data_IF_339272197016
#
_entry.id   IF_339272197016
#
_cell.length_a   1.000
_cell.length_b   1.000
_cell.length_c   1.000
_cell.angle_alpha   90.00
_cell.angle_beta   90.00
_cell.angle_gamma   90.00
#
_symmetry.space_group_name_H-M   'P 1'
#
loop_
_entity.id
_entity.type
_entity.pdbx_description
1 polymer ?
#
# COMPACT_ATOMS: atom_id res chain seq x y z
N UNK A 1 2.26 -18.31 12.44
CA UNK A 1 3.14 -17.43 13.57
C UNK A 1 2.60 -16.40 14.34
N UNK A 2 3.23 -16.24 15.52
CA UNK A 2 2.37 -14.83 16.68
C UNK A 2 3.34 -13.45 16.52
N UNK A 3 3.11 -12.76 16.88
CA UNK A 3 4.12 -11.54 17.30
C UNK A 3 3.47 -10.33 18.20
N UNK A 4 3.80 -10.07 19.17
CA UNK A 4 3.44 -8.63 19.98
C UNK A 4 4.18 -7.59 19.94
N UNK A 5 4.19 -6.88 18.66
CA UNK A 5 4.89 -5.87 18.18
C UNK A 5 4.40 -4.36 17.63
N UNK A 6 5.46 -3.93 17.71
CA UNK A 6 5.03 -1.90 17.73
C UNK A 6 4.70 -2.17 15.48
N UNK A 7 4.00 -1.22 15.46
CA UNK A 7 3.35 -0.71 14.04
C UNK A 7 5.00 -0.19 13.23
N UNK A 8 5.15 -0.86 12.04
CA UNK A 8 6.54 -0.26 11.40
C UNK A 8 6.25 1.62 10.85
N UNK A 9 4.51 1.57 11.00
CA UNK A 9 4.01 2.95 10.50
C UNK A 9 3.82 4.03 11.89
N UNK A 10 4.44 5.11 12.15
CA UNK A 10 3.62 5.96 13.43
C UNK A 10 2.48 6.49 13.13
N UNK A 11 1.54 7.08 14.13
CA UNK A 11 0.31 7.91 14.15
C UNK A 11 0.53 9.08 15.20
N UNK A 12 0.26 9.98 14.52
CA UNK A 12 -0.04 11.21 15.33
C UNK A 12 -0.97 11.07 16.93
N UNK A 13 0.19 11.35 17.92
CA UNK A 13 -0.69 11.37 19.32
C UNK A 13 -0.91 12.06 20.01
N UNK A 14 -0.44 13.58 19.52
CA UNK A 14 -0.53 14.70 19.22
C UNK A 14 0.42 16.00 18.54
N UNK A 15 -1.11 16.82 18.11
CA UNK A 15 -0.77 17.48 17.31
C UNK A 15 -0.90 18.86 17.80
N UNK A 16 0.35 19.81 17.88
CA UNK A 16 -0.57 20.97 18.17
C UNK A 16 0.36 22.15 16.94
N UNK A 17 -1.23 23.06 16.76
CA UNK A 17 -0.92 24.15 15.57
C UNK A 17 -0.79 25.39 16.42
N UNK A 18 0.09 25.74 15.61
CA UNK A 18 0.24 27.38 16.32
C UNK A 18 0.54 28.52 15.31
N UNK A 19 -0.62 29.44 15.13
CA UNK A 19 -0.47 31.01 14.62
C UNK A 19 0.30 31.28 15.20
N UNK A 20 1.63 31.66 14.05
CA UNK A 20 2.68 32.40 14.56
C UNK A 20 2.00 34.14 14.49
N UNK A 21 2.71 35.41 14.78
CA UNK A 21 2.12 36.45 15.63
C UNK A 21 2.23 36.92 14.14
N UNK A 22 2.71 36.71 13.07
CA UNK A 22 2.62 37.77 11.78
C UNK A 22 1.75 36.90 10.86
N UNK A 23 0.51 35.96 11.68
CA UNK A 23 -0.81 35.51 10.68
C UNK A 23 -0.77 34.89 9.66
N UNK A 24 0.52 34.81 8.55
CA UNK A 24 0.87 34.60 7.82
C UNK A 24 1.86 33.61 7.79
N UNK A 25 1.99 32.50 9.08
CA UNK A 25 2.76 31.66 9.15
C UNK A 25 2.08 30.83 9.98
N UNK A 26 1.79 29.70 10.09
CA UNK A 26 1.78 28.30 11.03
C UNK A 26 2.78 27.40 11.69
N UNK A 27 3.24 27.14 12.49
CA UNK A 27 4.13 26.08 13.39
C UNK A 27 3.25 24.66 13.34
N UNK A 28 3.99 23.41 13.11
CA UNK A 28 3.13 22.04 13.24
C UNK A 28 3.92 21.07 13.95
N UNK A 29 3.49 20.71 14.97
CA UNK A 29 4.55 20.12 15.77
C UNK A 29 3.69 18.36 16.03
N UNK A 30 4.09 17.62 15.25
CA UNK A 30 3.30 16.05 15.69
C UNK A 30 4.30 15.62 16.70
N UNK A 31 4.14 14.92 17.82
CA UNK A 31 4.22 13.64 18.55
C UNK A 31 3.34 12.19 17.95
N UNK A 32 4.81 11.49 17.49
CA UNK A 32 4.50 10.37 17.14
C UNK A 32 4.18 9.15 17.70
N UNK A 33 3.75 8.50 17.82
CA UNK A 33 3.13 6.84 18.36
C UNK A 33 3.57 5.63 17.64
N UNK A 34 4.01 4.83 17.99
CA UNK A 34 3.98 3.30 17.32
C UNK A 34 2.84 2.28 17.99
N UNK A 35 1.80 2.21 17.31
CA UNK A 35 0.71 1.14 18.12
C UNK A 35 1.41 -0.15 18.14
N UNK A 36 0.61 -0.40 18.91
CA UNK A 36 1.08 -1.69 19.51
C UNK A 36 0.10 -2.83 19.50
N UNK A 37 0.46 -3.79 18.71
CA UNK A 37 -0.78 -5.47 18.38
C UNK A 37 0.20 -6.74 18.85
N UNK A 38 -1.06 -7.32 19.51
CA UNK A 38 -1.04 -8.81 19.56
C UNK A 38 -1.48 -8.93 18.05
N UNK A 39 -0.40 -9.38 16.94
CA UNK A 39 -0.53 -10.38 15.38
C UNK A 39 -0.78 -11.86 15.57
N UNK A 40 -2.06 -12.44 14.65
CA UNK A 40 -1.53 -13.69 14.71
C UNK A 40 -1.72 -13.90 13.19
N UNK A 41 -0.91 -14.37 12.80
CA UNK A 41 -0.29 -15.07 11.27
C UNK A 41 -0.49 -16.24 10.79
N UNK A 42 -1.35 -16.63 9.74
CA UNK A 42 -1.19 -17.42 9.22
C UNK A 42 -0.83 -18.00 7.60
N UNK A 43 0.08 -18.80 7.42
CA UNK A 43 0.14 -18.85 5.46
C UNK A 43 -0.10 -20.29 5.04
N UNK A 44 -0.21 -20.07 3.72
CA UNK A 44 -0.89 -21.37 2.83
C UNK A 44 -0.18 -21.13 1.35
N UNK A 45 0.24 -22.47 1.17
CA UNK A 45 0.74 -22.12 -0.27
C UNK A 45 1.00 -23.57 -1.08
N UNK A 46 0.78 -23.72 -1.98
CA UNK A 46 0.17 -24.84 -2.95
C UNK A 46 0.04 -25.06 -3.92
N UNK A 47 -1.16 -25.95 -4.61
CA UNK A 47 -0.73 -26.14 -6.25
C UNK A 47 -1.96 -26.70 -6.90
N UNK A 48 -3.19 -26.33 -7.21
CA UNK A 48 -3.77 -26.84 -7.77
C UNK A 48 -4.03 -27.14 -9.49
N UNK A 49 -3.46 -28.34 -9.57
CA UNK A 49 -3.16 -28.82 -10.94
C UNK A 49 -1.75 -28.14 -11.17
N UNK A 50 -1.60 -27.76 -12.45
CA UNK A 50 -0.58 -26.66 -12.66
C UNK A 50 -0.29 -25.18 -12.21
N UNK A 51 -1.11 -24.68 -11.35
CA UNK A 51 -1.82 -23.30 -10.80
C UNK A 51 -1.15 -23.48 -9.56
N UNK A 52 -0.43 -22.48 -9.68
CA UNK A 52 0.27 -22.11 -7.75
C UNK A 52 -0.77 -21.55 -7.46
N UNK A 53 -0.74 -21.35 -6.28
CA UNK A 53 -2.40 -20.77 -5.29
C UNK A 53 -1.34 -20.69 -4.12
N UNK A 54 -1.38 -19.62 -3.42
CA UNK A 54 -0.73 -18.92 -2.14
C UNK A 54 -2.03 -18.18 -1.58
N UNK A 55 -2.22 -17.95 0.11
CA UNK A 55 -2.81 -17.06 0.92
C UNK A 55 -1.94 -16.86 2.31
N UNK A 56 -1.93 -15.68 2.78
CA UNK A 56 -1.30 -15.19 3.97
C UNK A 56 -2.33 -14.08 4.65
N UNK A 57 -2.69 -14.50 5.95
CA UNK A 57 -3.75 -13.92 6.65
C UNK A 57 -3.20 -13.44 7.69
N UNK A 58 -3.13 -12.03 8.32
CA UNK A 58 -2.89 -11.76 9.42
C UNK A 58 -4.06 -10.86 10.45
N UNK A 59 -4.63 -11.49 11.77
CA UNK A 59 -5.58 -10.66 12.35
C UNK A 59 -4.54 -9.74 13.47
N UNK A 60 -4.68 -8.69 13.20
CA UNK A 60 -4.69 -7.64 14.16
C UNK A 60 -5.03 -7.37 15.34
N UNK A 61 -4.72 -7.55 16.76
CA UNK A 61 -5.80 -7.16 18.50
C UNK A 61 -5.14 -6.09 18.48
N UNK A 62 -5.57 -4.62 18.28
CA UNK A 62 -5.23 -3.15 19.13
C UNK A 62 -5.38 -3.69 20.63
N UNK A 63 -3.88 -3.54 21.06
CA UNK A 63 -3.46 -3.13 22.68
C UNK A 63 -4.87 -1.94 23.42
N UNK A 64 -4.93 -0.80 22.56
CA UNK A 64 -5.87 -0.08 23.01
C UNK A 64 -6.24 0.73 21.78
N UNK A 65 -7.22 1.38 22.01
CA UNK A 65 -7.84 3.01 21.09
C UNK A 65 -6.67 3.66 21.38
N UNK A 66 -6.37 4.19 20.00
CA UNK A 66 -5.46 5.44 19.22
C UNK A 66 -6.16 6.57 19.06
N UNK A 67 -5.97 7.72 19.87
CA UNK A 67 -6.43 9.05 19.70
C UNK A 67 -5.21 9.87 19.42
N UNK A 68 -5.44 10.78 18.34
CA UNK A 68 -5.07 11.97 18.62
C UNK A 68 -5.68 13.16 18.92
N UNK A 69 -4.51 14.06 19.89
CA UNK A 69 -4.98 14.78 20.79
C UNK A 69 -4.42 16.18 19.63
N UNK A 70 -5.07 17.31 19.66
CA UNK A 70 -5.12 18.12 18.37
C UNK A 70 -5.03 19.54 19.44
N UNK A 71 -3.86 20.19 19.75
CA UNK A 71 -4.24 21.75 20.52
C UNK A 71 -3.98 22.57 19.52
N UNK A 72 -4.91 23.50 19.13
CA UNK A 72 -5.01 24.53 18.08
C UNK A 72 -4.67 25.99 19.13
N UNK A 73 -3.55 26.80 18.81
CA UNK A 73 -3.40 27.81 19.44
C UNK A 73 -3.28 29.16 18.65
N UNK A 74 -4.60 30.16 18.33
CA UNK A 74 -4.12 31.13 17.79
C UNK A 74 -3.59 32.26 18.29
N UNK A 75 -3.81 32.34 19.47
CA UNK A 75 -3.05 33.09 20.60
C UNK A 75 -2.65 32.61 21.59
N UNK A 76 -1.13 33.03 22.11
CA UNK A 76 -0.15 32.25 22.73
C UNK A 76 -0.28 32.40 24.32
N UNK A 77 -1.51 33.19 24.63
CA UNK A 77 -1.73 34.23 25.64
C UNK A 77 -3.00 33.55 26.06
N UNK A 78 -3.61 32.82 25.21
CA UNK A 78 -5.01 32.10 25.37
C UNK A 78 -5.02 30.71 25.30
N UNK A 79 -6.13 29.93 26.49
CA UNK A 79 -6.17 28.29 26.24
C UNK A 79 -5.80 28.03 24.74
N UNK A 80 -5.43 26.95 24.73
CA UNK A 80 -5.08 25.97 23.38
C UNK A 80 -6.88 25.36 23.54
N UNK A 81 -7.15 25.32 22.38
CA UNK A 81 -8.60 24.78 21.47
C UNK A 81 -8.23 23.34 21.64
N UNK A 82 -8.83 22.35 22.43
CA UNK A 82 -8.45 20.97 22.55
C UNK A 82 -9.18 19.91 21.55
N UNK A 83 -8.89 19.38 20.77
CA UNK A 83 -10.14 18.34 19.73
C UNK A 83 -9.39 17.04 19.54
N UNK A 84 -10.49 16.19 20.38
CA UNK A 84 -9.62 14.36 20.41
C UNK A 84 -10.37 14.17 18.53
N UNK A 85 -9.57 13.50 17.86
CA UNK A 85 -9.78 12.54 17.15
C UNK A 85 -9.17 10.95 17.30
N UNK A 86 -10.48 10.17 16.91
CA UNK A 86 -10.06 8.32 17.24
C UNK A 86 -9.23 8.15 15.78
N UNK A 87 -8.12 8.30 15.62
CA UNK A 87 -7.33 7.29 14.81
C UNK A 87 -7.85 5.86 14.40
N UNK A 88 -7.92 5.34 15.34
CA UNK A 88 -7.59 3.77 15.31
C UNK A 88 -8.81 3.00 16.91
N UNK A 89 -9.99 2.38 16.60
CA UNK A 89 -10.32 2.17 17.36
C UNK A 89 -10.16 1.03 18.38
N UNK A 90 -10.13 0.23 19.21
CA UNK A 90 -9.84 -1.05 19.77
C UNK A 90 -10.45 -2.30 19.35
N UNK A 91 -10.65 -2.21 17.83
CA UNK A 91 -11.41 -3.14 17.40
C UNK A 91 -10.51 -4.11 16.64
N UNK A 92 -10.45 -5.62 16.53
CA UNK A 92 -10.08 -6.50 15.96
C UNK A 92 -9.89 -6.05 14.09
N UNK A 93 -9.14 -6.81 13.35
CA UNK A 93 -9.00 -6.54 11.90
C UNK A 93 -8.06 -7.40 10.88
N UNK A 94 -8.63 -7.87 10.24
CA UNK A 94 -8.05 -9.06 9.51
C UNK A 94 -7.17 -8.06 8.24
N UNK A 95 -6.25 -8.74 7.85
CA UNK A 95 -5.63 -8.50 6.62
C UNK A 95 -5.18 -9.92 5.91
N UNK A 96 -5.57 -9.72 4.67
CA UNK A 96 -4.98 -11.07 3.84
C UNK A 96 -5.10 -11.11 2.55
N UNK A 97 -4.01 -11.45 1.74
CA UNK A 97 -3.68 -11.58 0.45
C UNK A 97 -4.18 -13.32 -0.21
N UNK A 98 -4.64 -13.07 -1.04
CA UNK A 98 -5.42 -14.38 -1.78
C UNK A 98 -4.36 -14.22 -3.22
N UNK A 99 -3.70 -15.77 -3.86
CA UNK A 99 -2.92 -15.65 -4.96
C UNK A 99 -3.31 -16.61 -6.13
N UNK A 100 -2.50 -16.16 -7.19
CA UNK A 100 -2.69 -17.43 -8.25
C UNK A 100 -1.59 -17.07 -9.03
N UNK A 101 -0.55 -18.09 -9.55
CA UNK A 101 0.12 -17.90 -10.76
C UNK A 101 -0.13 -19.41 -11.40
N UNK A 102 0.65 -19.07 -13.10
CA UNK A 102 0.87 -19.61 -13.60
C UNK A 102 1.66 -19.72 -15.22
N UNK A 103 2.58 -20.38 -15.08
CA UNK A 103 3.58 -20.39 -16.10
C UNK A 103 3.35 -21.48 -17.31
N UNK A 104 3.24 -20.79 -18.33
CA UNK A 104 2.86 -21.25 -19.34
C UNK A 104 4.34 -22.06 -20.73
N UNK A 105 4.33 -23.16 -20.74
CA UNK A 105 4.92 -23.42 -21.51
C UNK A 105 5.54 -22.52 -22.46
N UNK A 106 5.51 -21.33 -23.41
CA UNK A 106 5.84 -20.79 -24.16
C UNK A 106 6.44 -19.93 -23.08
N UNK A 107 6.81 -19.28 -22.38
CA UNK A 107 7.80 -18.46 -21.52
C UNK A 107 6.53 -17.11 -20.73
N UNK A 108 5.12 -17.32 -21.12
CA UNK A 108 4.29 -16.68 -20.42
C UNK A 108 4.20 -16.73 -19.05
N UNK A 109 3.96 -15.80 -18.32
CA UNK A 109 3.38 -16.04 -16.71
C UNK A 109 2.81 -14.84 -16.47
N UNK A 110 1.17 -15.57 -15.94
CA UNK A 110 0.84 -15.00 -15.17
C UNK A 110 0.34 -14.49 -13.57
N UNK A 111 0.08 -13.81 -13.16
CA UNK A 111 -0.22 -13.59 -11.60
C UNK A 111 -1.13 -13.02 -11.02
N UNK A 112 -2.42 -12.93 -10.38
CA UNK A 112 -3.33 -12.33 -9.81
C UNK A 112 -3.09 -12.67 -8.44
N UNK A 113 -3.57 -11.44 -7.98
CA UNK A 113 -3.46 -11.45 -5.83
C UNK A 113 -4.96 -10.42 -5.90
N UNK A 114 -5.56 -11.08 -5.00
CA UNK A 114 -6.65 -10.00 -4.41
C UNK A 114 -5.92 -9.78 -2.77
N UNK A 115 -5.68 -8.70 -2.52
CA UNK A 115 -5.50 -8.17 -1.15
C UNK A 115 -6.40 -7.51 -0.49
N UNK A 116 -7.02 -7.59 0.86
CA UNK A 116 -7.73 -6.88 1.99
C UNK A 116 -6.64 -6.57 3.10
N UNK A 117 -6.76 -4.72 2.89
CA UNK A 117 -6.03 -4.37 3.51
C UNK A 117 -4.08 -4.04 3.21
N UNK A 118 -3.76 -2.80 2.59
CA UNK A 118 -2.48 -2.44 2.59
C UNK A 118 -1.87 -2.61 3.55
N UNK A 119 -0.41 -2.54 3.32
CA UNK A 119 0.61 -2.56 4.82
C UNK A 119 0.46 -1.32 5.77
N UNK A 120 -0.17 0.19 4.98
CA UNK A 120 -0.15 1.43 5.63
C UNK A 120 -1.61 1.65 5.94
N UNK A 121 -2.53 0.51 6.08
CA UNK A 121 -3.91 0.61 6.14
C UNK A 121 -4.05 0.11 8.07
N UNK A 122 -5.13 0.42 8.29
CA UNK A 122 -5.15 -0.09 9.65
C UNK A 122 -6.80 0.27 10.34
N UNK A 123 -6.98 -0.16 11.13
CA UNK A 123 -8.40 0.19 11.58
C UNK A 123 -9.59 -0.99 11.71
N UNK A 124 -10.65 -1.47 11.96
CA UNK A 124 -11.68 -1.96 11.92
C UNK A 124 -13.06 -1.09 10.79
N UNK A 125 -12.85 -1.78 9.44
CA UNK A 125 -13.89 -1.03 8.79
C UNK A 125 -13.12 0.14 7.85
N UNK A 126 -11.47 0.46 7.78
CA UNK A 126 -10.67 1.64 7.49
C UNK A 126 -9.86 0.72 6.48
N UNK A 127 -9.95 -0.79 5.98
CA UNK A 127 -9.09 -1.48 5.00
C UNK A 127 -9.39 -1.04 3.80
N UNK A 128 -8.87 -1.21 2.52
CA UNK A 128 -9.17 -0.94 1.02
C UNK A 128 -9.03 -2.71 0.76
N UNK A 129 -9.83 -2.61 -0.86
CA UNK A 129 -9.84 -3.98 -1.41
C UNK A 129 -9.00 -3.63 -2.79
N UNK A 130 -8.05 -4.43 -3.53
CA UNK A 130 -6.80 -4.18 -3.95
C UNK A 130 -6.91 -5.99 -5.27
N UNK A 131 -7.02 -5.30 -6.33
CA UNK A 131 -6.73 -6.76 -7.11
C UNK A 131 -5.45 -6.38 -8.19
N UNK A 132 -4.42 -7.01 -7.89
CA UNK A 132 -3.21 -6.76 -8.65
C UNK A 132 -3.08 -8.10 -9.75
N UNK A 133 -2.58 -7.45 -10.67
CA UNK A 133 -2.41 -8.38 -11.60
C UNK A 133 -0.82 -8.23 -12.66
N UNK A 134 -0.58 -9.17 -12.89
CA UNK A 134 0.57 -8.97 -13.88
C UNK A 134 0.80 -10.20 -14.76
N UNK A 135 1.01 -9.85 -16.23
CA UNK A 135 1.35 -10.59 -17.06
C UNK A 135 2.81 -10.30 -17.41
N UNK A 136 3.50 -11.38 -17.73
CA UNK A 136 4.94 -11.45 -18.01
C UNK A 136 5.17 -12.28 -19.15
N UNK A 137 6.21 -12.10 -20.14
CA UNK A 137 6.43 -12.52 -21.45
C UNK A 137 8.12 -12.54 -21.23
N UNK A 138 9.08 -14.00 -21.06
CA UNK A 138 10.38 -14.05 -21.88
C UNK A 138 10.55 -14.61 -23.15
N UNK A 139 11.64 -14.07 -23.58
CA UNK A 139 11.71 -14.78 -25.43
C UNK A 139 13.33 -14.29 -25.30
N UNK A 140 13.66 -14.65 -26.39
CA UNK A 140 15.41 -14.90 -27.11
C UNK A 140 16.58 -15.14 -25.82
N UNK A 141 16.03 -16.51 -25.24
CA UNK A 141 16.23 -17.12 -24.28
C UNK A 141 16.97 -16.24 -23.09
N UNK A 142 15.47 -15.68 -22.73
CA UNK A 142 15.25 -14.69 -21.39
C UNK A 142 16.38 -13.33 -21.33
N UNK A 143 17.12 -12.87 -22.84
CA UNK A 143 17.83 -11.97 -22.78
C UNK A 143 16.46 -10.62 -22.82
N UNK A 144 15.03 -11.16 -22.78
CA UNK A 144 13.90 -9.95 -22.96
C UNK A 144 13.11 -10.70 -22.65
N UNK A 145 12.57 -9.44 -21.40
CA UNK A 145 11.34 -10.06 -20.24
C UNK A 145 10.67 -8.24 -20.74
N UNK A 146 9.30 -8.63 -21.39
CA UNK A 146 8.17 -7.72 -21.16
C UNK A 146 6.87 -7.85 -20.07
N UNK A 147 6.70 -6.63 -19.55
CA UNK A 147 5.35 -6.75 -18.71
C UNK A 147 4.26 -6.10 -19.18
N UNK A 148 3.62 -6.34 -20.35
CA UNK A 148 2.82 -5.26 -21.20
C UNK A 148 1.37 -4.80 -20.23
N UNK A 149 1.00 -5.72 -19.78
CA UNK A 149 0.22 -5.92 -18.96
C UNK A 149 0.53 -5.77 -16.70
N UNK A 150 0.98 -4.90 -16.24
CA UNK A 150 0.74 -5.18 -15.12
C UNK A 150 0.81 -4.07 -14.58
N UNK A 151 -0.02 -4.34 -13.20
CA UNK A 151 -0.69 -3.21 -12.25
C UNK A 151 -1.89 -3.44 -11.59
N UNK A 152 -2.99 -2.54 -10.87
CA UNK A 152 -3.93 -3.04 -10.32
C UNK A 152 -4.97 -1.86 -10.19
N UNK A 153 -5.91 -2.51 -9.15
CA UNK A 153 -7.11 -1.68 -8.88
C UNK A 153 -7.75 -1.56 -7.18
N UNK A 154 -7.77 -0.33 -6.82
CA UNK A 154 -8.23 0.03 -5.65
C UNK A 154 -9.50 0.31 -5.57
N UNK A 155 -10.28 -0.34 -4.35
CA UNK A 155 -11.63 0.33 -3.94
C UNK A 155 -11.92 0.21 -2.68
N UNK A 156 -12.86 1.19 -2.09
CA UNK A 156 -12.97 1.15 -0.66
C UNK A 156 -14.18 0.01 -0.54
N UNK A 157 -15.16 0.27 -1.90
CA UNK A 157 -16.33 -0.51 -1.88
C UNK A 157 -16.74 -1.20 -2.95
N UNK A 158 -16.88 -2.34 -3.04
CA UNK A 158 -17.46 -2.98 -4.50
C UNK A 158 -18.56 -2.53 -5.11
N UNK A 159 -19.57 -2.28 -4.32
CA UNK A 159 -21.19 -1.90 -4.51
C UNK A 159 -21.34 -0.45 -5.13
N UNK A 160 -20.39 0.27 -4.83
CA UNK A 160 -20.31 1.73 -5.47
C UNK A 160 -19.05 1.80 -6.60
N UNK A 161 -18.52 0.67 -7.27
CA UNK A 161 -17.07 0.49 -7.68
C UNK A 161 -16.97 1.71 -8.70
N UNK A 162 -17.80 2.63 -9.26
CA UNK A 162 -17.84 3.90 -10.70
C UNK A 162 -17.75 4.91 -9.52
N UNK A 163 -18.34 4.91 -8.81
CA UNK A 163 -17.57 6.23 -7.54
C UNK A 163 -16.47 6.83 -7.05
N UNK A 164 -15.38 4.88 -6.53
CA UNK A 164 -14.40 4.89 -5.70
C UNK A 164 -13.48 3.73 -6.34
N UNK A 165 -13.04 4.30 -7.30
CA UNK A 165 -11.48 3.27 -7.84
C UNK A 165 -10.56 3.79 -8.32
N UNK A 166 -9.62 3.81 -7.87
CA UNK A 166 -8.22 3.54 -8.58
C UNK A 166 -7.75 2.75 -9.33
N UNK A 167 -6.80 2.83 -10.60
CA UNK A 167 -6.45 2.47 -11.26
C UNK A 167 -4.64 2.55 -11.07
N UNK A 168 -3.38 1.46 -11.14
CA UNK A 168 -2.60 1.94 -11.66
C UNK A 168 -2.05 0.71 -13.00
N UNK A 169 -1.25 0.98 -13.73
CA UNK A 169 -0.93 0.55 -14.73
C UNK A 169 0.48 0.62 -15.14
N UNK A 170 1.15 -0.11 -15.02
CA UNK A 170 3.13 0.03 -14.93
C UNK A 170 3.55 -1.29 -16.22
N UNK A 171 3.64 -1.02 -17.26
CA UNK A 171 4.01 -1.85 -18.17
C UNK A 171 5.63 -1.79 -18.48
N UNK A 172 6.36 -2.45 -18.46
CA UNK A 172 7.98 -2.42 -18.08
C UNK A 172 8.77 -3.17 -19.53
N UNK A 173 9.80 -3.21 -20.16
CA UNK A 173 10.38 -3.53 -20.62
C UNK A 173 11.93 -3.91 -20.18
N UNK A 174 12.27 -4.66 -19.74
CA UNK A 174 13.86 -5.32 -19.24
C UNK A 174 14.41 -6.29 -20.28
N UNK A 175 15.91 -5.59 -20.27
CA UNK A 175 16.78 -6.47 -20.89
C UNK A 175 18.19 -6.76 -20.53
N UNK A 176 18.50 -8.02 -20.54
CA UNK A 176 19.18 -9.14 -19.51
C UNK A 176 20.26 -9.76 -20.65
N UNK A 177 20.54 -8.99 -21.81
CA UNK A 177 21.40 -10.14 -22.98
C UNK A 177 22.85 -9.79 -22.84
N UNK A 178 23.28 -8.72 -21.56
CA UNK A 178 24.71 -8.86 -20.89
C UNK A 178 24.99 -9.34 -19.85
N UNK A 179 25.70 -9.83 -19.52
CA UNK A 179 25.98 -10.85 -18.02
C UNK A 179 26.16 -9.74 -17.19
N UNK A 180 25.68 -9.99 -16.06
CA UNK A 180 25.55 -8.88 -15.13
C UNK A 180 25.12 -7.47 -15.15
N UNK A 181 24.19 -7.46 -16.40
CA UNK A 181 23.79 -6.01 -16.37
C UNK A 181 22.27 -6.45 -16.99
N UNK A 182 21.23 -5.50 -16.11
CA UNK A 182 20.45 -5.73 -16.21
C UNK A 182 19.51 -4.66 -16.86
N UNK A 183 18.76 -4.03 -17.80
CA UNK A 183 18.10 -2.60 -17.51
C UNK A 183 16.73 -2.20 -18.11
N UNK A 184 15.59 -1.80 -17.53
CA UNK A 184 14.82 -1.72 -17.62
C UNK A 184 13.92 -0.20 -17.58
N UNK A 185 13.04 -0.06 -19.10
CA UNK A 185 12.49 0.87 -18.84
C UNK A 185 10.69 0.62 -19.02
N UNK A 186 10.28 1.23 -17.83
CA UNK A 186 8.76 1.56 -17.55
C UNK A 186 8.10 2.56 -17.60
N UNK A 187 6.53 2.30 -17.17
CA UNK A 187 5.75 3.46 -16.93
C UNK A 187 5.30 3.42 -15.91
N UNK A 188 4.68 4.47 -14.88
CA UNK A 188 3.30 4.27 -13.79
C UNK A 188 2.56 5.11 -13.85
N UNK A 189 1.17 4.40 -14.41
CA UNK A 189 0.21 5.48 -14.82
C UNK A 189 -0.90 4.98 -13.63
N UNK A 190 -1.32 6.04 -13.76
CA UNK A 190 -2.42 6.21 -12.58
C UNK A 190 -3.87 7.07 -12.84
N UNK A 191 -4.81 6.27 -12.83
CA UNK A 191 -5.83 6.83 -12.74
C UNK A 191 -7.01 7.02 -11.77
N UNK A 192 -8.37 7.04 -11.52
CA UNK A 192 -9.07 7.09 -10.60
C UNK A 192 -10.74 8.16 -10.06
N UNK A 193 -10.81 7.59 -9.14
CA UNK A 193 -11.97 8.61 -8.40
C UNK A 193 -12.14 8.53 -7.26
N UNK A 194 -12.18 9.10 -6.29
CA UNK A 194 -12.72 9.09 -4.60
C UNK A 194 -11.60 8.57 -3.76
N UNK A 195 -11.40 8.18 -2.70
CA UNK A 195 -10.24 8.43 -1.82
C UNK A 195 -9.63 7.38 -1.78
N UNK A 196 -8.76 6.49 -2.52
CA UNK A 196 -8.11 5.38 -2.59
C UNK A 196 -6.71 6.16 -2.77
N UNK A 197 -5.91 4.66 -2.59
CA UNK A 197 -4.49 5.19 -2.66
C UNK A 197 -3.85 5.88 -4.00
N UNK A 198 -4.46 5.36 -5.50
CA UNK A 198 -4.04 5.11 -6.39
C UNK A 198 -4.52 6.62 -7.37
N UNK A 199 -6.05 6.54 -6.75
CA UNK A 199 -6.20 8.03 -7.21
C UNK A 199 -5.65 9.31 -6.92
N UNK A 200 -4.80 9.51 -5.33
CA UNK A 200 -3.99 10.06 -4.66
C UNK A 200 -2.74 10.44 -5.27
N UNK A 201 -2.27 9.47 -6.39
CA UNK A 201 -1.04 9.62 -7.16
C UNK A 201 -1.27 9.65 -8.89
N UNK A 202 -2.79 10.38 -9.17
CA UNK A 202 -3.00 10.89 -10.62
C UNK A 202 -2.12 11.38 -11.00
N UNK A 203 -1.87 12.56 -10.67
CA UNK A 203 -0.72 13.34 -10.65
C UNK A 203 0.71 13.00 -10.90
N UNK A 204 1.22 11.68 -10.32
CA UNK A 204 2.39 11.22 -10.75
C UNK A 204 2.74 10.39 -11.58
N UNK A 205 2.02 10.63 -12.97
CA UNK A 205 1.75 9.62 -13.96
C UNK A 205 3.65 9.72 -14.19
N UNK A 206 4.45 9.08 -14.42
CA UNK A 206 5.89 8.95 -14.97
C UNK A 206 6.57 7.65 -15.68
N UNK A 207 7.59 8.68 -16.58
CA UNK A 207 8.41 6.95 -17.67
C UNK A 207 9.58 6.73 -16.38
N UNK A 208 10.10 5.96 -15.91
CA UNK A 208 10.68 5.29 -15.08
C UNK A 208 12.31 4.55 -15.62
N UNK A 209 13.43 4.63 -15.77
CA UNK A 209 14.48 3.78 -16.09
C UNK A 209 15.65 3.16 -15.04
N UNK A 210 15.74 2.24 -15.11
CA UNK A 210 16.79 1.29 -14.09
C UNK A 210 17.65 0.30 -14.93
N UNK A 211 19.20 0.76 -14.65
CA UNK A 211 20.05 0.16 -14.46
C UNK A 211 20.81 -0.74 -13.35
N UNK A 212 20.93 -1.69 -13.52
CA UNK A 212 21.37 -2.73 -12.06
C UNK A 212 22.55 -3.23 -12.71
N UNK A 213 23.82 -3.42 -11.99
CA UNK A 213 25.19 -4.03 -12.24
C UNK A 213 25.44 -5.15 -10.89
N UNK A 214 25.60 -6.50 -11.00
CA UNK A 214 25.87 -7.05 -10.01
C UNK A 214 26.90 -7.67 -10.29
N UNK A 215 28.05 -7.65 -9.35
CA UNK A 215 29.42 -8.26 -9.25
C UNK A 215 29.24 -9.84 -8.47
#
# INVERSE_FOLDING_TARGET
SYVYGRDGFPLPAKTTIQVLQNFYSTSIVNELVFPRYHIFGADLAGSIGSVGVWSEAALFLPKEEFKQTTFFIYDPRLDPHVYDTILMEKKPFLKFVLGADYTFKDGSYINVQYLHGFVHERGHGQLNDYLLFGWEKRFSSDKWLIRPIAGGIATTEFKDFSKNYGLIYSPEITYKGIDNLEIVIGAYIFEGNGGNLFNGLKDFNMIAGKMKYSF
#
